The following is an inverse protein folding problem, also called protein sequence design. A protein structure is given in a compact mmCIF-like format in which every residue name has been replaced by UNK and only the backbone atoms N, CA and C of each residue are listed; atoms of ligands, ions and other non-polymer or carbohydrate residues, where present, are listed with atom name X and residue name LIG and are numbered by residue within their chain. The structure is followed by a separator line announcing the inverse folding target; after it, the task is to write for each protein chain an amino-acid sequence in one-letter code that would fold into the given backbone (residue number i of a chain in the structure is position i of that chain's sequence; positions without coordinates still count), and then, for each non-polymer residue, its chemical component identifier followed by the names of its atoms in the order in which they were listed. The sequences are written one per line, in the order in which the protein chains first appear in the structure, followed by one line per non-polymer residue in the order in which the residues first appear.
data_IF_909758808373
#
_entry.id   IF_909758808373
#
_cell.length_a   1.000
_cell.length_b   1.000
_cell.length_c   1.000
_cell.angle_alpha   90.00
_cell.angle_beta   90.00
_cell.angle_gamma   90.00
#
_symmetry.space_group_name_H-M   'P 1'
#
loop_
_entity.id
_entity.type
_entity.pdbx_description
1 polymer ?
#
# COMPACT_ATOMS: atom_id res chain seq x y z
N UNK A 1 6.41 43.41 -0.83
CA UNK A 1 7.67 42.61 -1.07
C UNK A 1 7.15 41.94 -2.35
N UNK A 2 8.18 41.49 -2.94
CA UNK A 2 7.62 40.62 -4.31
C UNK A 2 8.39 39.36 -4.33
N UNK A 3 7.64 38.39 -4.31
CA UNK A 3 7.94 36.51 -4.54
C UNK A 3 7.69 36.42 -5.47
N UNK A 4 6.96 37.06 -6.31
CA UNK A 4 6.83 36.25 -8.36
C UNK A 4 7.98 35.22 -8.48
N UNK A 5 9.76 35.69 -8.03
CA UNK A 5 10.42 34.48 -8.16
C UNK A 5 10.45 33.78 -6.94
N UNK A 6 9.86 33.20 -6.61
CA UNK A 6 9.60 32.51 -5.67
C UNK A 6 8.46 31.01 -6.03
N UNK A 7 7.45 31.98 -6.70
CA UNK A 7 6.32 31.10 -7.41
C UNK A 7 7.08 30.43 -8.66
N UNK A 8 7.78 31.13 -9.10
CA UNK A 8 8.16 30.57 -10.05
C UNK A 8 9.31 29.50 -10.14
N UNK A 9 10.34 29.52 -8.83
CA UNK A 9 11.08 28.67 -8.44
C UNK A 9 10.22 27.42 -8.22
N UNK A 10 9.13 27.16 -7.34
CA UNK A 10 8.47 26.44 -6.47
C UNK A 10 8.00 25.84 -8.31
N UNK A 11 7.52 26.24 -8.72
CA UNK A 11 7.10 25.18 -10.62
C UNK A 11 8.22 24.51 -10.91
N UNK A 12 9.10 25.45 -11.37
CA UNK A 12 10.20 25.18 -11.61
C UNK A 12 11.03 23.28 -11.10
N UNK A 13 10.48 23.99 -9.66
CA UNK A 13 11.19 22.77 -8.66
C UNK A 13 10.40 21.28 -8.58
N UNK A 14 9.00 21.74 -8.60
CA UNK A 14 8.03 20.94 -8.93
C UNK A 14 8.26 20.10 -9.81
N UNK A 15 8.35 20.14 -11.26
CA UNK A 15 8.74 19.88 -12.30
C UNK A 15 10.28 19.24 -12.81
N UNK A 16 10.87 19.77 -12.07
CA UNK A 16 12.03 18.58 -12.22
C UNK A 16 12.60 17.72 -11.02
N UNK A 17 11.64 17.32 -9.81
CA UNK A 17 11.49 16.74 -8.85
C UNK A 17 10.51 16.51 -8.08
N UNK A 18 10.12 15.25 -7.64
CA UNK A 18 9.35 14.79 -6.49
C UNK A 18 9.98 14.61 -5.10
N UNK A 19 10.82 15.73 -4.69
CA UNK A 19 11.69 15.25 -3.65
C UNK A 19 11.20 16.96 -2.44
N UNK A 20 9.77 16.66 -1.68
CA UNK A 20 8.98 16.92 -0.53
C UNK A 20 10.31 17.52 0.00
N UNK A 21 11.52 17.52 0.43
CA UNK A 21 12.15 17.97 1.58
C UNK A 21 13.00 19.06 0.91
N UNK A 22 13.77 19.12 -0.38
CA UNK A 22 14.50 20.01 -0.82
C UNK A 22 13.27 21.35 -1.36
N UNK A 23 12.00 20.90 -1.79
CA UNK A 23 10.43 21.64 -2.28
C UNK A 23 10.49 22.67 -1.14
N UNK A 24 9.94 22.06 0.26
CA UNK A 24 9.31 22.77 0.78
C UNK A 24 10.45 23.43 2.19
N UNK A 25 11.78 22.59 2.20
CA UNK A 25 12.67 23.73 3.10
C UNK A 25 13.50 24.58 1.99
N UNK A 26 13.30 24.59 0.88
CA UNK A 26 13.77 25.98 -0.11
C UNK A 26 12.73 27.01 0.07
N UNK A 27 11.04 26.70 -0.60
CA UNK A 27 10.15 27.60 -0.27
C UNK A 27 10.20 28.57 1.33
N UNK A 28 10.92 27.59 2.42
CA UNK A 28 10.50 28.14 4.00
C UNK A 28 11.88 29.34 4.01
N UNK A 29 12.99 28.82 3.46
CA UNK A 29 14.53 29.31 3.50
C UNK A 29 14.33 30.86 2.81
N UNK A 30 13.51 30.77 1.13
CA UNK A 30 13.14 31.62 0.93
C UNK A 30 12.44 33.05 1.37
N UNK A 31 11.28 32.66 2.13
CA UNK A 31 10.46 33.34 2.71
C UNK A 31 11.06 34.04 4.16
N UNK A 32 12.35 33.28 4.63
CA UNK A 32 12.66 34.28 5.43
C UNK A 32 13.90 34.75 5.08
N UNK A 33 14.88 34.28 3.89
CA UNK A 33 15.28 35.30 3.02
C UNK A 33 14.69 36.41 2.37
N UNK A 34 13.90 36.89 2.34
CA UNK A 34 12.78 37.66 1.97
C UNK A 34 12.48 38.73 2.90
N UNK A 35 12.53 38.23 4.48
CA UNK A 35 12.70 39.17 5.69
C UNK A 35 11.08 38.68 6.75
N UNK A 36 10.60 37.69 5.97
CA UNK A 36 9.24 37.03 6.76
C UNK A 36 9.47 36.37 8.15
N UNK A 37 9.45 36.53 9.09
CA UNK A 37 9.60 35.65 10.54
C UNK A 37 9.29 34.42 10.38
N UNK A 38 8.98 33.62 9.22
CA UNK A 38 8.82 32.31 9.34
C UNK A 38 9.71 31.51 10.34
N UNK A 39 8.77 31.02 11.58
CA UNK A 39 9.85 30.01 12.41
C UNK A 39 9.70 28.63 12.34
N UNK A 40 8.17 28.15 11.77
CA UNK A 40 7.65 26.93 11.44
C UNK A 40 6.39 26.97 10.66
N UNK A 41 6.98 26.09 9.48
CA UNK A 41 5.97 26.02 8.60
C UNK A 41 5.07 24.46 9.08
N UNK A 42 3.82 24.01 8.60
CA UNK A 42 3.36 22.65 8.52
C UNK A 42 2.41 22.68 7.58
N UNK A 43 2.80 21.40 5.99
CA UNK A 43 1.89 21.48 5.42
C UNK A 43 1.26 20.43 5.72
N UNK A 44 -0.43 19.78 5.46
CA UNK A 44 -0.95 18.94 5.91
C UNK A 44 -1.99 18.44 4.51
N UNK A 45 -1.94 17.26 4.06
CA UNK A 45 -2.50 16.94 3.26
C UNK A 45 -3.03 15.48 2.87
N UNK A 46 -4.24 15.39 2.98
CA UNK A 46 -4.93 14.01 2.81
C UNK A 46 -4.28 13.17 2.35
N UNK A 47 -4.36 11.94 2.60
CA UNK A 47 -3.57 11.01 1.71
C UNK A 47 -5.50 9.83 1.52
N UNK A 48 -4.83 9.47 0.04
CA UNK A 48 -5.95 8.19 -0.55
C UNK A 48 -5.26 6.98 -0.11
N UNK A 49 -5.08 6.23 1.43
CA UNK A 49 -4.40 5.52 0.99
C UNK A 49 -5.27 4.40 2.70
N UNK A 50 -5.19 3.29 2.44
CA UNK A 50 -5.72 2.31 3.35
C UNK A 50 -5.78 2.20 5.09
N UNK A 51 -4.32 2.68 5.04
CA UNK A 51 -3.55 2.79 6.74
C UNK A 51 -3.55 4.44 6.73
N UNK A 52 -3.29 5.02 5.77
CA UNK A 52 -2.92 6.30 6.64
C UNK A 52 -4.19 7.30 6.55
N UNK A 53 -4.21 8.33 7.21
CA UNK A 53 -5.83 9.44 6.92
C UNK A 53 -5.18 10.41 5.97
N UNK A 54 -3.64 11.13 6.35
CA UNK A 54 -3.09 12.24 5.83
C UNK A 54 -1.39 12.21 6.19
N UNK A 55 -0.80 13.08 5.86
CA UNK A 55 0.33 13.09 6.06
C UNK A 55 0.60 14.68 6.47
N UNK A 56 1.65 14.65 6.91
CA UNK A 56 1.68 15.84 7.66
C UNK A 56 3.41 16.84 7.33
N UNK A 57 4.23 17.88 6.55
CA UNK A 57 4.91 18.13 6.35
C UNK A 57 5.69 18.93 7.12
N UNK A 58 6.54 18.66 8.48
CA UNK A 58 6.39 20.08 9.47
C UNK A 58 8.18 20.73 9.40
N UNK A 59 8.09 21.81 8.92
CA UNK A 59 9.53 22.45 8.69
C UNK A 59 9.95 23.22 10.14
N UNK A 60 11.13 23.39 10.60
CA UNK A 60 11.38 24.35 11.49
C UNK A 60 12.87 25.08 10.91
N UNK A 61 12.60 26.42 11.54
CA UNK A 61 14.07 26.97 11.22
C UNK A 61 14.90 26.65 11.81
N UNK A 62 16.04 26.24 11.18
CA UNK A 62 16.73 25.85 12.07
C UNK A 62 17.25 24.11 12.50
N UNK A 63 16.05 23.66 12.47
CA UNK A 63 15.87 22.22 12.36
C UNK A 63 15.96 21.01 11.60
N UNK A 64 15.20 21.73 9.99
CA UNK A 64 15.09 21.13 9.18
C UNK A 64 13.18 20.69 8.58
N UNK A 65 13.34 19.75 8.04
CA UNK A 65 12.06 19.37 7.54
C UNK A 65 11.77 17.95 8.55
N UNK A 66 10.63 17.45 9.12
CA UNK A 66 10.26 16.22 9.60
C UNK A 66 8.67 15.80 8.98
N UNK A 67 8.63 14.33 8.68
CA UNK A 67 7.75 13.40 7.99
C UNK A 67 6.39 13.14 9.24
N UNK A 68 5.03 13.37 9.10
CA UNK A 68 4.42 12.49 10.24
C UNK A 68 3.21 11.90 9.34
N UNK A 69 3.47 10.61 8.71
CA UNK A 69 2.32 9.83 8.86
C UNK A 69 0.86 9.62 10.37
N UNK A 70 -0.26 9.93 9.41
CA UNK A 70 -1.24 10.55 10.37
C UNK A 70 -1.96 8.75 9.92
N UNK A 71 -2.42 7.86 10.95
CA UNK A 71 -2.56 6.15 10.67
C UNK A 71 -4.31 6.63 11.07
N UNK A 72 -5.15 5.51 10.62
CA UNK A 72 -6.74 5.87 10.89
C UNK A 72 -6.94 5.16 11.70
N UNK A 73 -7.14 6.17 13.60
CA UNK A 73 -7.76 5.25 14.25
C UNK A 73 -8.02 6.41 15.86
N UNK A 74 -8.52 5.68 16.55
CA UNK A 74 -10.00 6.46 17.31
C UNK A 74 -9.08 7.62 18.46
N UNK A 75 -7.67 7.47 18.51
CA UNK A 75 -6.85 8.18 19.47
C UNK A 75 -6.83 9.74 18.50
N UNK A 76 -6.32 9.48 16.87
CA UNK A 76 -6.16 10.39 16.10
C UNK A 76 -7.33 11.10 15.26
N UNK A 77 -8.77 10.65 15.34
CA UNK A 77 -9.93 10.93 15.57
C UNK A 77 -9.95 12.15 16.25
N UNK A 78 -9.74 12.27 17.51
CA UNK A 78 -10.05 12.77 18.75
C UNK A 78 -9.55 14.26 18.08
N UNK A 79 -7.78 14.24 17.69
CA UNK A 79 -6.26 14.98 17.53
C UNK A 79 -7.09 15.63 16.07
N UNK A 80 -7.64 14.70 15.44
CA UNK A 80 -8.18 15.84 14.21
C UNK A 80 -9.43 16.77 14.40
N UNK A 81 -10.23 16.29 15.01
CA UNK A 81 -11.51 17.07 15.93
C UNK A 81 -11.10 18.36 16.47
N UNK A 82 -10.04 18.29 17.37
CA UNK A 82 -9.69 19.27 18.38
C UNK A 82 -8.02 19.97 17.75
N UNK A 83 -8.47 19.78 16.15
CA UNK A 83 -7.39 20.48 15.08
C UNK A 83 -7.81 21.94 14.70
N UNK A 84 -7.33 23.04 14.21
CA UNK A 84 -7.78 23.94 13.93
C UNK A 84 -8.17 24.26 12.40
N UNK A 85 -7.35 23.00 11.74
CA UNK A 85 -7.86 22.48 10.41
C UNK A 85 -9.31 22.22 10.23
N UNK A 86 -9.69 21.15 11.35
CA UNK A 86 -11.15 20.79 11.35
C UNK A 86 -12.26 22.03 11.33
N UNK A 87 -11.70 22.91 12.56
CA UNK A 87 -12.50 23.87 12.78
C UNK A 87 -12.97 24.71 11.53
N UNK A 88 -12.13 25.30 10.72
CA UNK A 88 -11.97 26.02 9.64
C UNK A 88 -12.82 25.43 8.68
N UNK A 89 -12.41 23.90 8.09
CA UNK A 89 -13.02 23.58 7.16
C UNK A 89 -14.85 22.83 7.48
N UNK A 90 -15.11 22.91 8.95
CA UNK A 90 -16.46 22.97 9.15
C UNK A 90 -17.40 24.11 9.39
N UNK A 91 -16.54 25.17 9.48
CA UNK A 91 -17.57 26.60 9.10
C UNK A 91 -17.64 26.77 7.82
N UNK A 92 -16.70 26.20 6.89
CA UNK A 92 -16.67 26.95 5.16
C UNK A 92 -15.35 27.79 5.40
N UNK A 93 -14.57 28.30 5.96
CA UNK A 93 -13.61 29.03 6.11
C UNK A 93 -12.17 28.72 5.14
N UNK A 94 -11.54 29.46 4.33
CA UNK A 94 -10.09 29.05 4.33
C UNK A 94 -8.95 29.64 4.77
N UNK A 95 -9.05 30.71 5.79
CA UNK A 95 -8.10 31.51 6.46
C UNK A 95 -8.54 31.33 8.10
N UNK A 96 -7.60 31.18 8.94
CA UNK A 96 -7.72 31.43 10.17
C UNK A 96 -6.17 32.09 11.27
N UNK A 97 -6.27 32.89 11.95
CA UNK A 97 -5.49 33.47 12.48
C UNK A 97 -5.28 33.80 14.18
N UNK A 98 -4.31 33.27 14.83
CA UNK A 98 -4.41 33.57 16.34
C UNK A 98 -3.39 33.91 17.24
N UNK A 99 -3.42 34.82 17.89
CA UNK A 99 -2.47 35.67 18.78
C UNK A 99 -1.97 35.02 19.47
N UNK A 100 -0.85 34.04 19.45
CA UNK A 100 -0.35 33.07 20.76
C UNK A 100 -0.15 33.39 22.21
N UNK A 101 0.44 34.90 22.05
CA UNK A 101 1.07 35.99 22.98
C UNK A 101 -0.22 36.43 23.58
N UNK A 102 -1.49 36.75 23.37
CA UNK A 102 -2.36 37.17 24.19
C UNK A 102 -2.38 36.46 25.36
N UNK A 103 -2.92 37.24 27.01
CA UNK A 103 -2.66 36.81 28.07
C UNK A 103 -3.79 36.02 28.23
N UNK A 104 -5.01 35.61 27.71
CA UNK A 104 -5.74 34.46 27.91
C UNK A 104 -6.28 33.57 26.43
N UNK A 105 -5.28 33.12 25.96
CA UNK A 105 -5.08 32.69 24.58
C UNK A 105 -6.61 31.39 24.77
N UNK A 106 -7.81 31.90 24.07
CA UNK A 106 -9.18 31.36 24.50
C UNK A 106 -9.09 30.13 22.98
N UNK A 107 -8.68 29.19 22.99
CA UNK A 107 -8.86 28.02 22.00
C UNK A 107 -8.34 26.81 22.81
N UNK A 108 -9.23 26.05 22.11
CA UNK A 108 -9.38 24.70 22.89
C UNK A 108 -8.29 23.72 21.71
N UNK A 109 -7.53 24.22 21.00
CA UNK A 109 -6.89 23.48 19.80
C UNK A 109 -5.53 23.48 20.80
N UNK A 110 -5.18 22.04 20.81
CA UNK A 110 -3.84 21.57 21.67
C UNK A 110 -2.58 22.08 21.04
N UNK A 111 -2.48 22.03 19.53
CA UNK A 111 -1.26 22.88 18.96
C UNK A 111 -0.65 23.80 18.99
N UNK A 112 -2.34 24.81 19.17
CA UNK A 112 -1.73 26.14 19.35
C UNK A 112 -1.41 26.70 20.76
N UNK A 113 -1.98 26.20 21.78
CA UNK A 113 -1.38 25.85 23.57
C UNK A 113 -0.40 25.12 22.88
N UNK A 114 0.53 24.46 22.54
CA UNK A 114 1.83 24.06 22.46
C UNK A 114 2.70 25.16 22.38
N UNK A 115 2.34 25.35 20.69
CA UNK A 115 3.51 26.44 20.00
C UNK A 115 3.14 27.78 21.01
N UNK A 116 2.44 28.17 21.82
CA UNK A 116 2.69 28.98 22.91
C UNK A 116 3.63 29.22 23.67
N UNK A 117 3.15 27.86 24.29
CA UNK A 117 4.06 27.58 25.52
C UNK A 117 6.02 27.42 24.90
N UNK A 118 6.16 27.24 23.78
CA UNK A 118 7.17 27.05 22.83
C UNK A 118 7.98 28.73 22.11
N UNK A 119 6.85 29.33 23.05
CA UNK A 119 7.57 30.67 22.89
C UNK A 119 6.77 31.39 20.89
N UNK A 120 5.59 30.97 20.51
CA UNK A 120 5.15 31.43 19.53
C UNK A 120 4.49 32.56 19.77
N UNK A 121 4.23 33.39 18.65
CA UNK A 121 3.43 34.70 19.04
C UNK A 121 2.07 34.75 17.75
N UNK A 122 2.46 34.28 16.82
CA UNK A 122 1.56 34.63 16.03
C UNK A 122 1.00 33.37 14.95
N UNK A 123 -0.47 32.83 14.98
CA UNK A 123 0.03 31.76 13.94
C UNK A 123 -1.06 31.70 12.98
N UNK A 124 -0.75 31.43 11.72
CA UNK A 124 -1.90 31.50 10.93
C UNK A 124 -1.97 30.49 9.82
N UNK A 125 -3.00 30.26 9.28
CA UNK A 125 -3.86 28.73 8.72
C UNK A 125 -4.52 28.79 7.41
N UNK A 126 -3.96 28.95 6.07
CA UNK A 126 -4.16 28.54 4.82
C UNK A 126 -5.14 27.28 4.40
N UNK A 127 -5.83 27.17 4.26
CA UNK A 127 -7.06 25.72 3.14
C UNK A 127 -6.87 26.63 1.97
N UNK A 128 -6.19 26.03 0.96
CA UNK A 128 -6.16 25.88 -0.36
C UNK A 128 -7.13 24.87 -0.87
N UNK A 129 -8.10 25.27 -1.32
CA UNK A 129 -9.10 24.13 -1.83
C UNK A 129 -8.64 23.83 -3.27
N UNK A 130 -9.73 22.82 -3.80
CA UNK A 130 -9.33 22.06 -4.91
C UNK A 130 -10.71 21.95 -5.62
N UNK A 131 -10.76 21.85 -6.85
CA UNK A 131 -12.49 21.44 -7.49
C UNK A 131 -13.22 20.45 -6.74
N UNK A 132 -14.34 20.30 -6.68
CA UNK A 132 -14.89 19.36 -6.11
C UNK A 132 -14.89 17.57 -7.04
N UNK A 133 -14.77 17.11 -6.36
CA UNK A 133 -14.66 15.72 -6.85
C UNK A 133 -13.23 15.58 -7.39
N UNK A 134 -12.17 15.99 -6.90
CA UNK A 134 -10.51 15.73 -6.94
C UNK A 134 -10.90 14.42 -5.70
N UNK A 135 -9.50 13.77 -6.07
CA UNK A 135 -9.01 12.97 -5.30
C UNK A 135 -8.47 13.65 -4.06
N UNK A 136 -7.99 14.47 -4.37
CA UNK A 136 -7.70 15.40 -3.17
C UNK A 136 -8.39 16.84 -3.28
N UNK A 137 -9.31 17.11 -1.93
CA UNK A 137 -10.00 18.03 -1.64
C UNK A 137 -9.33 19.44 -1.53
N UNK A 138 -7.86 19.40 -0.75
CA UNK A 138 -7.46 20.54 -0.53
C UNK A 138 -6.04 20.26 0.50
N UNK A 139 -5.32 21.20 0.65
CA UNK A 139 -4.16 21.65 1.13
C UNK A 139 -4.44 22.38 2.38
N UNK A 140 -4.22 21.62 3.22
CA UNK A 140 -4.29 23.05 4.36
C UNK A 140 -2.38 23.79 4.87
N UNK A 141 -2.07 24.44 5.15
CA UNK A 141 -0.66 25.13 4.92
C UNK A 141 -0.82 26.14 6.15
N UNK A 142 0.30 25.79 7.39
CA UNK A 142 0.22 26.79 8.74
C UNK A 142 1.51 27.81 9.01
N UNK A 143 1.71 28.77 9.34
CA UNK A 143 2.87 29.24 9.10
C UNK A 143 2.59 29.71 10.94
N UNK A 144 4.01 30.34 11.41
CA UNK A 144 4.19 30.36 12.71
C UNK A 144 5.36 30.54 12.98
N UNK A 145 5.26 32.27 14.13
CA UNK A 145 6.44 32.82 14.07
C UNK A 145 6.79 33.22 15.41
N UNK A 146 8.11 33.32 15.74
CA UNK A 146 8.06 33.92 17.10
C UNK A 146 8.43 35.53 16.95
N UNK A 147 8.79 36.37 15.97
CA UNK A 147 8.98 37.59 16.17
C UNK A 147 7.71 38.31 16.66
N UNK A 148 7.99 39.37 17.30
CA UNK A 148 7.40 40.29 18.61
C UNK A 148 6.75 41.13 17.55
N UNK A 149 5.33 40.69 17.57
CA UNK A 149 4.18 41.79 16.49
C UNK A 149 3.72 41.03 15.70
N UNK A 150 3.81 39.98 15.73
CA UNK A 150 3.39 38.70 14.70
C UNK A 150 3.62 39.14 12.99
N UNK A 151 3.30 38.42 12.64
CA UNK A 151 2.79 38.87 10.77
C UNK A 151 2.32 40.12 10.43
N UNK A 152 2.91 40.88 9.71
CA UNK A 152 1.97 42.37 9.12
C UNK A 152 1.28 41.71 7.89
N UNK A 153 0.62 42.78 7.45
CA UNK A 153 -0.19 42.44 6.87
C UNK A 153 0.57 42.56 5.06
N UNK A 154 1.38 43.04 5.02
CA UNK A 154 2.37 42.62 3.97
C UNK A 154 3.17 41.32 3.66
N UNK A 155 3.48 40.65 5.08
CA UNK A 155 3.52 39.70 5.20
C UNK A 155 2.25 38.30 4.95
N UNK A 156 1.58 38.32 5.31
CA UNK A 156 0.11 37.98 4.96
C UNK A 156 0.17 37.76 3.63
N UNK A 157 0.10 38.98 3.24
CA UNK A 157 -0.53 39.19 1.37
C UNK A 157 0.24 38.13 0.70
N UNK A 158 2.08 38.92 1.15
CA UNK A 158 3.33 38.10 0.34
C UNK A 158 2.91 36.07 0.54
N UNK A 159 2.79 35.57 1.66
CA UNK A 159 2.40 34.33 1.86
C UNK A 159 1.29 33.79 1.12
N UNK A 160 0.08 34.44 0.77
CA UNK A 160 -0.88 33.94 0.42
C UNK A 160 -0.73 33.80 -1.33
N UNK A 161 0.28 34.92 -2.15
CA UNK A 161 0.52 35.10 -3.39
C UNK A 161 1.16 34.16 -3.99
N UNK A 162 1.85 33.29 -2.69
CA UNK A 162 3.07 32.19 -3.36
C UNK A 162 2.31 30.94 -3.06
N UNK A 163 1.48 30.57 -2.18
CA UNK A 163 0.44 29.38 -1.65
C UNK A 163 -0.12 28.70 -2.67
N UNK A 164 -0.77 29.47 -3.67
CA UNK A 164 -1.05 28.10 -4.46
C UNK A 164 -0.06 27.59 -5.29
N UNK A 165 1.18 28.44 -5.35
CA UNK A 165 2.56 27.38 -6.15
C UNK A 165 2.71 26.09 -5.65
N UNK A 166 3.09 26.51 -4.22
CA UNK A 166 3.49 25.44 -3.32
C UNK A 166 2.41 24.11 -3.02
N UNK A 167 1.16 24.88 -2.93
CA UNK A 167 -0.38 23.67 -2.97
C UNK A 167 -0.22 22.94 -3.91
N UNK A 168 0.01 23.49 -5.39
CA UNK A 168 -0.26 22.65 -6.75
C UNK A 168 1.05 21.95 -6.94
N UNK A 169 2.05 22.53 -6.57
CA UNK A 169 3.51 21.23 -6.34
C UNK A 169 3.19 19.86 -5.01
N UNK A 170 2.70 20.70 -4.08
CA UNK A 170 2.65 19.50 -3.12
C UNK A 170 1.66 18.48 -3.57
N UNK A 171 0.56 19.33 -4.55
CA UNK A 171 -0.46 18.41 -4.77
C UNK A 171 -0.44 17.27 -5.73
N UNK A 172 0.42 17.81 -6.85
CA UNK A 172 1.04 16.94 -8.03
C UNK A 172 2.08 15.90 -7.68
N UNK A 173 2.50 15.88 -6.60
CA UNK A 173 3.37 14.80 -5.87
C UNK A 173 2.86 14.35 -4.79
N UNK A 174 1.83 14.57 -4.01
CA UNK A 174 1.03 13.88 -3.48
C UNK A 174 -0.28 12.57 -4.42
N UNK A 175 -0.60 13.34 -5.54
CA UNK A 175 -1.42 12.94 -6.54
C UNK A 175 -0.46 11.81 -6.97
N UNK A 176 0.61 12.08 -7.93
CA UNK A 176 1.40 10.91 -8.20
C UNK A 176 2.26 9.61 -7.25
N UNK A 177 1.76 9.75 -5.66
CA UNK A 177 2.62 9.31 -4.95
C UNK A 177 1.19 8.18 -4.32
N UNK A 178 0.04 9.09 -3.92
CA UNK A 178 -1.48 7.82 -4.21
C UNK A 178 -1.51 7.48 -5.52
N UNK A 179 -1.39 8.04 -6.62
CA UNK A 179 -1.60 7.28 -7.68
C UNK A 179 -0.80 6.25 -8.25
N UNK A 180 0.61 5.92 -7.48
CA UNK A 180 1.47 4.80 -7.20
C UNK A 180 0.58 3.49 -6.18
N UNK A 181 0.73 4.54 -5.25
CA UNK A 181 0.22 3.69 -3.88
C UNK A 181 -0.79 2.57 -4.12
N UNK A 182 -2.36 3.15 -4.61
CA UNK A 182 -3.68 2.92 -4.83
C UNK A 182 -3.46 1.58 -6.20
N UNK A 183 -2.31 1.78 -7.01
CA UNK A 183 -2.15 1.06 -8.58
C UNK A 183 -1.82 -0.23 -7.42
N UNK A 184 -0.84 -0.05 -6.79
CA UNK A 184 0.25 -1.25 -6.01
C UNK A 184 -0.99 -2.12 -4.89
N UNK A 185 -1.90 -1.32 -4.32
CA UNK A 185 -2.42 -2.18 -3.41
C UNK A 185 -3.39 -3.04 -4.03
N UNK A 186 -3.97 -2.09 -5.33
CA UNK A 186 -4.89 -3.00 -6.26
C UNK A 186 -4.88 -4.10 -7.12
N UNK A 187 -3.12 -3.62 -8.06
CA UNK A 187 -2.62 -4.65 -8.57
C UNK A 187 -1.41 -5.74 -8.57
N UNK A 188 -1.11 -5.25 -7.26
CA UNK A 188 0.54 -5.97 -7.08
C UNK A 188 1.53 -4.76 -7.28
N UNK A 189 2.42 -4.83 -6.93
CA UNK A 189 3.82 -3.94 -6.70
C UNK A 189 4.52 -3.37 -8.28
N UNK A 190 4.70 -4.81 -8.63
CA UNK A 190 5.16 -4.82 -10.11
C UNK A 190 4.63 -4.71 -11.15
N UNK A 191 3.37 -5.07 -11.02
CA UNK A 191 2.30 -4.94 -12.07
C UNK A 191 1.28 -3.65 -12.25
N UNK A 192 1.62 -2.98 -10.66
CA UNK A 192 1.57 -1.10 -10.99
C UNK A 192 2.51 -0.75 -11.57
N UNK A 193 3.71 -0.88 -11.03
CA UNK A 193 5.23 -0.05 -12.21
C UNK A 193 5.26 -0.46 -13.29
N UNK A 194 4.60 -1.76 -13.96
CA UNK A 194 4.59 -1.51 -15.75
C UNK A 194 3.15 -0.68 -16.27
N UNK A 195 2.58 -0.80 -15.39
CA UNK A 195 0.68 -0.06 -15.86
C UNK A 195 1.60 1.84 -15.97
N UNK A 196 2.31 2.16 -14.88
CA UNK A 196 2.58 3.07 -14.56
C UNK A 196 3.19 3.83 -15.71
N UNK A 197 4.65 2.70 -15.92
CA UNK A 197 5.25 3.01 -17.14
C UNK A 197 4.34 2.96 -18.51
N UNK A 198 3.74 2.75 -18.93
CA UNK A 198 2.71 2.67 -20.02
C UNK A 198 2.50 1.58 -20.76
N UNK A 199 2.44 0.05 -19.97
CA UNK A 199 2.05 -1.22 -20.43
C UNK A 199 0.62 -0.90 -20.04
N UNK A 200 -0.27 -0.42 -20.89
CA UNK A 200 -1.27 -0.51 -21.03
C UNK A 200 -2.96 -0.93 -21.84
N UNK A 201 -1.89 -1.24 -22.94
CA UNK A 201 -2.53 -1.09 -24.35
C UNK A 201 -3.24 -3.37 -24.31
N UNK A 202 -3.91 -3.28 -25.05
CA UNK A 202 -4.82 -4.54 -24.62
C UNK A 202 -3.92 -5.39 -25.60
N UNK A 203 -3.61 -6.65 -25.18
CA UNK A 203 -2.67 -7.56 -25.81
C UNK A 203 -1.21 -7.59 -25.41
N UNK A 204 -0.72 -6.40 -24.53
CA UNK A 204 0.53 -6.15 -24.43
C UNK A 204 0.92 -7.49 -23.59
N UNK A 205 1.84 -7.81 -23.69
CA UNK A 205 2.72 -8.60 -22.77
C UNK A 205 3.24 -9.52 -23.07
N UNK A 206 4.44 -10.69 -22.09
CA UNK A 206 5.50 -11.37 -22.23
C UNK A 206 5.26 -12.80 -22.22
N UNK A 207 5.62 -13.59 -23.20
CA UNK A 207 6.00 -14.66 -22.50
C UNK A 207 7.22 -15.18 -21.35
N UNK A 208 6.84 -15.50 -20.36
CA UNK A 208 8.07 -15.59 -19.32
C UNK A 208 7.56 -16.99 -18.90
N UNK A 209 8.76 -17.55 -18.63
CA UNK A 209 9.10 -18.56 -17.17
C UNK A 209 8.28 -18.17 -16.34
N UNK A 210 7.77 -18.40 -15.45
CA UNK A 210 7.35 -18.55 -14.12
C UNK A 210 7.21 -20.07 -13.22
N UNK A 211 7.25 -19.54 -12.29
CA UNK A 211 6.52 -20.20 -10.99
C UNK A 211 4.90 -19.49 -10.38
N UNK A 212 4.20 -20.52 -10.67
CA UNK A 212 2.83 -20.43 -10.16
C UNK A 212 2.07 -20.73 -8.92
N UNK A 213 1.43 -19.59 -7.66
CA UNK A 213 1.10 -20.40 -6.93
C UNK A 213 -0.17 -20.06 -6.91
N UNK A 214 -1.57 -21.12 -6.27
CA UNK A 214 -2.46 -20.93 -6.44
C UNK A 214 -2.81 -21.21 -4.90
N UNK A 215 -3.67 -21.10 -4.50
CA UNK A 215 -4.27 -21.11 -3.14
C UNK A 215 -5.88 -21.00 -2.70
N UNK A 216 -5.94 -21.70 -2.29
CA UNK A 216 -7.94 -21.79 -2.25
C UNK A 216 -8.17 -22.30 -0.23
N UNK A 217 -9.42 -22.28 0.27
CA UNK A 217 -9.50 -22.02 1.56
C UNK A 217 -10.71 -23.40 1.72
N UNK A 218 -10.41 -24.49 2.01
CA UNK A 218 -11.27 -25.73 2.21
C UNK A 218 -12.65 -25.34 3.06
N UNK A 219 -13.86 -25.52 2.50
CA UNK A 219 -15.14 -25.50 3.17
C UNK A 219 -15.50 -24.11 3.20
N UNK A 220 -14.73 -22.74 2.86
CA UNK A 220 -14.89 -21.54 2.91
C UNK A 220 -16.60 -21.22 2.17
N UNK A 221 -17.05 -21.12 0.82
CA UNK A 221 -17.94 -21.03 0.26
C UNK A 221 -19.12 -21.80 1.31
N UNK A 222 -19.30 -23.02 1.63
CA UNK A 222 -20.31 -23.55 2.71
C UNK A 222 -20.33 -22.99 3.98
N UNK A 223 -19.21 -22.42 4.14
CA UNK A 223 -19.02 -21.71 6.00
C UNK A 223 -19.76 -19.66 5.55
N UNK A 224 -19.15 -18.96 4.09
CA UNK A 224 -19.77 -18.20 3.71
C UNK A 224 -21.81 -18.02 3.97
N UNK A 225 -22.18 -18.79 3.64
CA UNK A 225 -23.56 -19.26 3.82
C UNK A 225 -24.52 -19.08 5.11
N UNK A 226 -23.32 -19.35 6.38
CA UNK A 226 -23.98 -19.16 7.51
C UNK A 226 -22.99 -18.35 8.59
N UNK A 227 -22.41 -17.28 8.32
CA UNK A 227 -21.79 -16.77 8.96
C UNK A 227 -22.52 -14.86 8.51
N UNK A 228 -21.97 -14.05 9.42
CA UNK A 228 -22.23 -12.25 9.12
C UNK A 228 -21.35 -12.38 8.34
N UNK A 229 -21.88 -11.20 6.82
CA UNK A 229 -20.58 -11.00 5.83
C UNK A 229 -19.66 -10.43 6.17
N UNK A 230 -19.60 -9.17 7.30
CA UNK A 230 -18.52 -8.60 7.57
C UNK A 230 -17.68 -9.46 8.68
N UNK A 231 -17.94 -10.62 9.21
CA UNK A 231 -17.22 -11.52 10.00
C UNK A 231 -16.54 -12.22 8.91
N UNK A 232 -17.35 -13.00 7.89
CA UNK A 232 -16.49 -13.66 6.74
C UNK A 232 -15.75 -12.45 5.96
N UNK A 233 -15.48 -11.24 5.71
CA UNK A 233 -14.53 -10.80 5.00
C UNK A 233 -13.28 -10.35 6.15
N UNK A 234 -13.80 -9.92 7.17
CA UNK A 234 -12.46 -9.97 8.26
C UNK A 234 -11.62 -11.30 8.50
N UNK A 235 -11.99 -12.65 8.38
CA UNK A 235 -11.17 -13.66 8.06
C UNK A 235 -10.84 -13.74 7.16
N UNK A 236 -11.80 -13.90 5.98
CA UNK A 236 -11.10 -13.93 4.70
C UNK A 236 -9.56 -13.33 4.47
N UNK A 237 -9.43 -11.81 4.87
CA UNK A 237 -8.51 -11.00 5.18
C UNK A 237 -7.39 -11.82 5.94
N UNK A 238 -7.58 -11.76 7.22
CA UNK A 238 -6.41 -12.79 8.30
C UNK A 238 -6.02 -13.87 7.88
N UNK A 239 -6.98 -14.81 6.90
CA UNK A 239 -6.31 -15.78 5.80
C UNK A 239 -5.36 -15.68 4.90
N UNK A 240 -5.43 -14.51 4.01
CA UNK A 240 -4.95 -13.81 2.92
C UNK A 240 -4.11 -13.04 3.87
N UNK A 241 -3.41 -12.43 4.76
CA UNK A 241 -2.19 -12.06 5.30
C UNK A 241 -1.32 -13.19 5.93
N UNK A 242 -1.84 -14.09 6.25
CA UNK A 242 -0.79 -15.19 6.41
C UNK A 242 -0.95 -16.14 5.48
N UNK A 243 -1.39 -16.31 4.20
CA UNK A 243 -1.11 -16.90 2.73
C UNK A 243 -0.24 -15.96 2.33
N UNK A 244 -0.63 -14.83 2.32
CA UNK A 244 -0.06 -13.69 1.52
C UNK A 244 1.34 -13.12 1.64
N UNK A 245 1.45 -12.57 2.63
CA UNK A 245 2.83 -12.12 3.34
C UNK A 245 4.16 -12.71 2.67
N UNK A 246 4.53 -14.56 3.17
CA UNK A 246 5.63 -14.97 2.27
C UNK A 246 5.82 -15.14 0.95
N UNK A 247 4.49 -14.59 0.30
CA UNK A 247 4.77 -14.90 -1.60
C UNK A 247 5.39 -13.60 -1.03
N UNK A 248 4.72 -12.18 -1.04
CA UNK A 248 5.52 -11.67 -0.98
C UNK A 248 7.30 -11.03 -0.12
N UNK A 249 7.56 -11.99 0.50
CA UNK A 249 8.78 -11.69 1.20
C UNK A 249 9.90 -12.66 0.39
N UNK A 250 9.26 -13.66 -0.30
CA UNK A 250 10.31 -14.62 -1.31
C UNK A 250 9.71 -14.01 -2.79
N UNK A 251 9.45 -12.93 -3.14
CA UNK A 251 9.94 -12.15 -4.25
C UNK A 251 8.77 -12.50 -5.25
N UNK A 252 8.09 -13.41 -4.84
CA UNK A 252 6.24 -13.48 -6.04
C UNK A 252 5.09 -11.90 -5.89
N UNK A 253 4.65 -12.16 -6.44
CA UNK A 253 3.86 -11.40 -6.73
C UNK A 253 2.10 -11.70 -6.74
N UNK A 254 1.34 -11.38 -5.66
CA UNK A 254 -0.26 -11.93 -6.08
C UNK A 254 -1.22 -10.85 -7.02
N UNK A 255 -1.10 -11.57 -8.46
CA UNK A 255 -1.34 -11.26 -9.10
C UNK A 255 -3.78 -10.85 -9.11
N UNK A 256 -4.42 -11.55 -8.31
CA UNK A 256 -4.96 -11.28 -8.28
C UNK A 256 -6.17 -12.41 -6.95
N UNK A 257 -7.27 -11.99 -6.98
CA UNK A 257 -7.83 -12.91 -5.29
C UNK A 257 -8.90 -13.51 -6.27
N UNK A 258 -9.37 -14.94 -6.60
CA UNK A 258 -10.10 -15.85 -6.98
C UNK A 258 -10.91 -16.19 -6.11
N UNK A 259 -12.25 -15.45 -5.78
CA UNK A 259 -12.92 -16.03 -4.80
C UNK A 259 -12.27 -16.30 -2.84
N UNK A 260 -12.27 -17.13 -2.27
CA UNK A 260 -11.27 -17.22 -1.17
C UNK A 260 -10.13 -18.04 -1.20
N UNK A 261 -9.63 -17.72 -2.36
CA UNK A 261 -7.93 -18.10 -2.89
C UNK A 261 -7.22 -16.89 -3.60
N UNK A 262 -6.08 -16.94 -4.27
CA UNK A 262 -5.61 -16.38 -4.73
C UNK A 262 -4.81 -16.87 -5.87
N UNK A 263 -4.33 -15.94 -7.15
CA UNK A 263 -3.13 -16.53 -7.68
C UNK A 263 -1.67 -15.70 -8.08
N UNK A 264 -1.14 -16.10 -7.64
CA UNK A 264 0.75 -15.38 -7.33
C UNK A 264 1.47 -15.95 -8.47
N UNK A 265 2.11 -15.31 -8.83
CA UNK A 265 3.45 -15.91 -9.51
C UNK A 265 4.84 -15.07 -9.04
N UNK A 266 5.81 -16.33 -9.59
CA UNK A 266 7.12 -15.78 -9.34
C UNK A 266 8.11 -16.02 -10.90
N UNK A 267 8.04 -14.34 -11.58
CA UNK A 267 9.03 -14.65 -12.84
C UNK A 267 10.45 -15.06 -12.72
N UNK A 268 10.54 -16.11 -13.28
CA UNK A 268 12.25 -16.45 -13.45
C UNK A 268 12.72 -16.61 -14.49
N UNK A 269 13.76 -15.53 -14.13
CA UNK A 269 14.43 -14.57 -15.28
C UNK A 269 15.23 -15.57 -16.53
N UNK A 270 15.68 -16.97 -15.36
CA UNK A 270 16.67 -17.96 -16.57
C UNK A 270 15.93 -19.59 -16.10
N UNK A 271 15.07 -20.23 -16.80
CA UNK A 271 14.99 -21.09 -16.73
C UNK A 271 15.82 -22.22 -17.13
N UNK A 272 17.20 -22.16 -17.44
CA UNK A 272 18.03 -23.14 -17.44
C UNK A 272 18.55 -23.36 -16.50
N UNK A 273 18.82 -22.09 -15.41
CA UNK A 273 19.33 -22.31 -13.90
C UNK A 273 19.01 -23.27 -13.11
N UNK A 274 19.20 -24.31 -12.88
CA UNK A 274 18.96 -25.76 -11.68
C UNK A 274 20.24 -25.87 -10.72
N UNK A 275 19.61 -26.25 -9.55
CA UNK A 275 18.04 -26.15 -9.02
C UNK A 275 17.61 -24.26 -9.18
N UNK A 276 16.51 -24.44 -9.85
CA UNK A 276 16.22 -22.76 -10.06
C UNK A 276 15.51 -22.07 -8.04
N UNK A 277 16.39 -21.39 -7.85
CA UNK A 277 16.09 -20.47 -6.69
C UNK A 277 15.19 -19.85 -6.42
N UNK A 278 14.12 -19.28 -7.72
CA UNK A 278 13.02 -18.64 -7.89
C UNK A 278 11.85 -19.85 -7.48
N UNK A 279 11.76 -21.30 -7.90
CA UNK A 279 11.45 -22.35 -7.22
C UNK A 279 11.34 -22.62 -5.95
N UNK A 280 12.52 -22.55 -5.91
CA UNK A 280 13.11 -22.33 -4.40
C UNK A 280 12.00 -21.26 -3.36
N UNK A 281 12.23 -20.16 -3.56
CA UNK A 281 11.42 -19.38 -2.73
C UNK A 281 9.82 -19.36 -2.96
N UNK A 282 9.36 -19.37 -4.26
CA UNK A 282 7.69 -20.08 -4.21
C UNK A 282 7.46 -21.44 -3.43
N UNK A 283 8.29 -22.15 -3.31
CA UNK A 283 7.82 -23.54 -2.40
C UNK A 283 8.09 -22.88 -0.62
N UNK A 284 9.15 -22.14 -0.80
CA UNK A 284 8.85 -21.65 0.84
C UNK A 284 7.83 -20.61 1.18
N UNK A 285 7.58 -20.20 0.17
CA UNK A 285 6.69 -18.91 0.71
C UNK A 285 5.08 -19.92 0.66
N UNK A 286 4.89 -21.15 0.06
CA UNK A 286 4.01 -21.98 -0.40
C UNK A 286 4.10 -22.64 1.64
N UNK A 287 4.97 -23.35 1.90
CA UNK A 287 5.28 -23.99 2.66
C UNK A 287 4.89 -23.39 4.29
N UNK A 288 5.71 -21.29 4.35
CA UNK A 288 6.08 -21.09 5.31
C UNK A 288 4.14 -20.33 5.59
N UNK A 289 3.50 -20.46 4.37
CA UNK A 289 1.85 -19.44 4.46
C UNK A 289 1.11 -20.75 4.86
N UNK A 290 0.99 -21.56 4.34
CA UNK A 290 0.18 -22.88 4.55
C UNK A 290 0.56 -23.10 6.62
N UNK A 291 1.99 -23.24 6.90
CA UNK A 291 2.11 -23.17 8.56
C UNK A 291 1.48 -22.02 9.29
N UNK A 292 1.83 -20.68 8.94
CA UNK A 292 0.92 -19.57 9.19
C UNK A 292 -0.29 -19.56 9.43
N UNK A 293 -1.13 -19.88 8.28
CA UNK A 293 -2.54 -20.56 8.17
C UNK A 293 -2.64 -21.92 9.09
N UNK A 294 -2.16 -22.38 9.73
CA UNK A 294 -2.58 -23.40 10.46
C UNK A 294 -2.07 -23.13 11.84
N UNK A 295 -1.00 -22.36 11.96
CA UNK A 295 -1.21 -21.40 13.87
C UNK A 295 -2.46 -20.18 13.77
N UNK A 296 -3.32 -19.85 12.10
CA UNK A 296 -4.14 -19.10 12.82
C UNK A 296 -5.42 -20.09 12.89
N UNK A 297 -5.50 -20.86 12.24
CA UNK A 297 -6.34 -21.81 12.64
C UNK A 297 -6.83 -22.56 14.14
N UNK A 298 -5.32 -22.55 14.58
CA UNK A 298 -5.13 -23.31 15.92
C UNK A 298 -5.24 -22.42 16.89
N UNK A 299 -5.41 -21.12 16.38
CA UNK A 299 -6.11 -19.71 17.73
C UNK A 299 -7.59 -19.64 17.26
N UNK A 300 -7.87 -19.71 16.11
CA UNK A 300 -8.98 -19.70 15.55
C UNK A 300 -9.88 -20.52 16.63
N UNK A 301 -9.35 -22.16 16.59
CA UNK A 301 -10.33 -22.99 16.92
C UNK A 301 -10.27 -23.09 18.76
N UNK A 302 -9.01 -22.29 19.32
CA UNK A 302 -8.94 -22.14 20.93
C UNK A 302 -9.54 -20.83 21.24
N UNK A 303 -10.24 -19.82 20.53
CA UNK A 303 -11.20 -18.72 20.46
C UNK A 303 -13.11 -19.78 20.04
N UNK A 304 -12.77 -20.93 19.81
CA UNK A 304 -14.31 -21.29 19.40
C UNK A 304 -14.76 -20.87 18.46
N UNK A 305 -13.96 -20.64 17.51
CA UNK A 305 -14.16 -19.78 15.91
C UNK A 305 -14.07 -20.96 14.93
N UNK A 306 -14.42 -21.20 13.66
CA UNK A 306 -14.54 -22.06 12.72
C UNK A 306 -13.02 -22.11 11.96
N UNK A 307 -12.25 -22.84 11.57
CA UNK A 307 -11.46 -23.33 10.89
C UNK A 307 -11.08 -22.71 9.35
N UNK A 308 -10.74 -22.48 8.47
CA UNK A 308 -10.07 -22.49 7.14
C UNK A 308 -9.13 -22.75 6.61
N UNK A 309 -9.01 -24.45 6.52
CA UNK A 309 -7.68 -24.75 6.11
C UNK A 309 -7.52 -24.68 4.65
N UNK A 310 -6.71 -24.49 4.30
CA UNK A 310 -5.57 -23.56 3.09
C UNK A 310 -5.12 -24.49 1.98
N UNK A 311 -5.39 -24.98 1.06
CA UNK A 311 -5.00 -25.46 0.04
C UNK A 311 -4.16 -24.90 -0.89
N UNK A 312 -2.92 -25.60 -1.01
CA UNK A 312 -1.95 -24.91 -2.39
C UNK A 312 -1.47 -25.86 -3.16
N UNK A 313 -1.10 -24.54 -4.52
CA UNK A 313 -0.34 -25.41 -5.60
C UNK A 313 0.72 -24.47 -5.91
N UNK A 314 1.54 -25.41 -6.33
CA UNK A 314 3.24 -24.64 -7.02
C UNK A 314 3.17 -25.68 -8.21
N UNK A 315 3.26 -24.19 -9.29
CA UNK A 315 3.59 -24.92 -10.82
C UNK A 315 4.32 -24.13 -11.19
N UNK A 316 5.15 -25.11 -12.26
CA UNK A 316 5.87 -23.82 -13.41
C UNK A 316 5.75 -24.45 -14.61
N UNK A 317 5.44 -23.47 -15.72
CA UNK A 317 5.24 -23.40 -16.78
C UNK A 317 5.51 -21.60 -17.50
N UNK A 318 5.50 -22.13 -18.84
CA UNK A 318 5.55 -20.85 -19.37
C UNK A 318 4.18 -19.99 -19.59
N UNK A 319 3.98 -18.63 -19.57
CA UNK A 319 2.77 -18.08 -19.52
C UNK A 319 2.97 -16.62 -20.20
N UNK A 320 2.03 -16.26 -20.82
CA UNK A 320 1.70 -14.49 -21.32
C UNK A 320 1.39 -13.98 -19.91
N UNK A 321 2.38 -13.01 -19.61
CA UNK A 321 2.46 -12.34 -18.51
C UNK A 321 2.36 -10.84 -19.19
N UNK A 322 0.58 -10.25 -18.99
CA UNK A 322 0.21 -9.07 -19.23
C UNK A 322 -1.50 -8.43 -19.63
N UNK A 323 -1.60 -7.78 -19.94
CA UNK A 323 -3.07 -7.06 -20.60
C UNK A 323 -4.21 -7.71 -21.34
N UNK A 324 -4.85 -8.16 -20.05
CA UNK A 324 -6.16 -8.96 -20.97
C UNK A 324 -7.38 -8.55 -20.36
N UNK A 325 -8.37 -8.50 -21.60
CA UNK A 325 -9.50 -8.30 -20.94
C UNK A 325 -10.75 -7.25 -22.42
N UNK A 326 -11.20 -6.46 -21.90
CA UNK A 326 -12.26 -5.37 -23.19
C UNK A 326 -11.38 -4.46 -23.32
N UNK A 327 -11.67 -3.60 -24.02
CA UNK A 327 -11.82 -2.15 -24.44
C UNK A 327 -11.33 -1.64 -23.33
N UNK A 328 -12.57 -1.83 -22.34
CA UNK A 328 -12.84 -0.59 -21.45
C UNK A 328 -11.92 -0.97 -19.88
N UNK A 329 -11.96 -2.43 -19.61
CA UNK A 329 -11.17 -3.42 -18.86
C UNK A 329 -10.69 -4.27 -19.08
N UNK A 330 -8.62 -3.65 -18.61
CA UNK A 330 -8.25 -4.53 -18.43
C UNK A 330 -8.03 -5.48 -17.27
N UNK A 331 -7.51 -6.52 -17.40
CA UNK A 331 -6.61 -7.32 -15.95
C UNK A 331 -5.87 -7.73 -16.41
N UNK A 332 -4.25 -7.40 -15.37
CA UNK A 332 -2.98 -7.50 -15.86
C UNK A 332 -2.48 -8.73 -15.57
N UNK A 333 -2.59 -10.05 -16.00
CA UNK A 333 -2.46 -11.38 -15.28
C UNK A 333 -1.83 -12.35 -16.24
N UNK A 334 -1.13 -13.76 -15.91
CA UNK A 334 -0.94 -14.98 -16.45
C UNK A 334 -1.96 -15.11 -17.42
N UNK A 335 -1.48 -15.47 -18.28
CA UNK A 335 -2.75 -16.42 -19.16
C UNK A 335 -1.97 -17.80 -20.05
N UNK A 336 -2.27 -18.64 -19.79
CA UNK A 336 -1.44 -19.96 -20.50
C UNK A 336 -2.12 -21.27 -20.53
N UNK A 337 -1.33 -21.98 -21.13
CA UNK A 337 -1.92 -23.82 -20.60
C UNK A 337 -1.41 -24.00 -18.83
N UNK A 338 -0.29 -23.33 -18.59
CA UNK A 338 0.64 -23.27 -17.38
C UNK A 338 -0.87 -23.56 -15.74
N UNK A 339 -1.07 -22.15 -16.71
CA UNK A 339 -2.17 -21.94 -15.31
C UNK A 339 -3.63 -22.42 -15.52
N UNK A 340 -4.28 -22.93 -16.70
CA UNK A 340 -5.20 -24.31 -16.73
C UNK A 340 -4.42 -25.41 -15.76
N UNK A 341 -3.33 -25.35 -16.24
CA UNK A 341 -3.10 -26.87 -15.52
C UNK A 341 -2.42 -26.98 -13.58
N UNK A 342 -2.46 -25.74 -13.56
CA UNK A 342 -1.94 -25.52 -12.32
C UNK A 342 -3.47 -25.38 -11.43
N UNK A 343 -4.25 -24.76 -11.96
CA UNK A 343 -5.81 -24.88 -11.76
C UNK A 343 -6.35 -26.09 -11.36
N UNK A 344 -6.17 -26.71 -12.19
CA UNK A 344 -6.67 -28.30 -12.03
C UNK A 344 -6.15 -29.11 -11.11
N UNK A 345 -5.02 -29.14 -10.89
CA UNK A 345 -4.25 -29.56 -9.89
C UNK A 345 -5.08 -29.11 -8.25
N UNK A 346 -4.99 -28.15 -8.22
CA UNK A 346 -5.46 -27.21 -6.99
C UNK A 346 -6.79 -28.29 -7.05
N UNK A 347 -7.74 -28.27 -7.39
CA UNK A 347 -9.10 -28.95 -7.51
C UNK A 347 -9.04 -30.64 -6.75
N UNK A 348 -7.66 -31.13 -6.89
CA UNK A 348 -7.29 -32.83 -6.42
C UNK A 348 -6.86 -32.61 -5.21
N UNK A 349 -6.34 -31.26 -4.79
CA UNK A 349 -5.87 -31.31 -3.53
C UNK A 349 -6.63 -32.07 -2.35
N UNK A 350 -7.79 -31.69 -1.93
CA UNK A 350 -8.74 -32.20 -0.81
C UNK A 350 -9.10 -34.15 -1.59
N UNK A 351 -8.98 -34.43 -2.86
CA UNK A 351 -9.03 -35.93 -3.15
C UNK A 351 -8.15 -36.29 -2.58
N UNK A 352 -6.80 -35.99 -2.93
CA UNK A 352 -5.78 -36.49 -2.44
C UNK A 352 -5.25 -36.60 -0.83
N UNK A 353 -6.04 -35.94 -0.68
CA UNK A 353 -5.29 -35.46 0.56
C UNK A 353 -4.26 -34.91 1.18
N UNK A 354 -4.05 -34.05 0.67
CA UNK A 354 -2.92 -33.00 0.66
C UNK A 354 -2.97 -31.83 0.70
N UNK A 355 -2.43 -30.21 1.85
CA UNK A 355 -2.61 -29.93 1.32
C UNK A 355 -1.44 -28.85 0.52
N UNK A 356 -0.30 -28.88 0.40
CA UNK A 356 0.08 -29.16 -0.61
C UNK A 356 0.51 -29.63 -2.28
N UNK A 357 0.31 -29.63 -3.22
CA UNK A 357 0.31 -29.99 -4.36
C UNK A 357 1.54 -29.38 -5.18
N UNK A 358 2.73 -30.17 -5.49
CA UNK A 358 3.78 -29.40 -6.88
C UNK A 358 3.69 -30.45 -7.81
N UNK A 359 3.64 -29.51 -9.11
CA UNK A 359 3.33 -30.63 -10.11
C UNK A 359 4.72 -31.43 -10.56
N UNK A 360 5.09 -32.28 -11.30
CA UNK A 360 6.07 -32.49 -12.06
C UNK A 360 7.23 -31.42 -12.67
N UNK A 361 6.44 -30.53 -13.51
CA UNK A 361 7.58 -29.79 -14.16
C UNK A 361 8.09 -28.76 -12.84
N UNK A 362 7.32 -28.30 -11.92
CA UNK A 362 8.44 -27.81 -10.82
C UNK A 362 8.78 -28.53 -10.25
N UNK A 363 8.83 -29.57 -9.86
CA UNK A 363 9.51 -30.80 -8.81
C UNK A 363 11.11 -31.14 -9.45
N UNK A 364 11.16 -30.91 -10.98
CA UNK A 364 12.45 -30.90 -11.55
C UNK A 364 13.47 -29.76 -11.64
N UNK A 365 12.55 -28.52 -11.22
CA UNK A 365 13.61 -27.37 -10.40
C UNK A 365 13.99 -27.17 -9.14
N UNK A 366 13.07 -28.49 -8.48
CA UNK A 366 13.40 -27.45 -6.44
C UNK A 366 14.68 -28.64 -6.60
N UNK A 367 15.76 -27.75 -5.14
CA UNK A 367 16.20 -28.39 -4.83
C UNK A 367 16.16 -29.58 -3.44
N UNK A 368 15.00 -28.60 -2.89
CA UNK A 368 14.29 -29.50 -1.71
C UNK A 368 13.82 -30.84 -2.23
N UNK A 369 13.62 -31.66 -0.98
CA UNK A 369 13.06 -33.18 -1.53
C UNK A 369 11.71 -33.37 -1.17
N UNK A 370 11.26 -33.63 -2.32
CA UNK A 370 10.03 -33.76 -2.61
C UNK A 370 9.66 -35.43 -2.29
N UNK A 371 8.30 -35.83 -2.14
CA UNK A 371 7.63 -37.28 -2.10
C UNK A 371 6.33 -37.06 -3.17
N UNK A 372 6.49 -38.37 -4.42
CA UNK A 372 6.02 -38.95 -5.05
C UNK A 372 4.31 -39.07 -4.21
N UNK A 373 2.97 -38.01 -4.34
CA UNK A 373 1.57 -38.10 -3.83
C UNK A 373 0.95 -39.40 -5.00
N UNK A 374 0.80 -39.01 -6.30
CA UNK A 374 0.42 -39.73 -7.28
C UNK A 374 0.19 -39.59 -8.59
N UNK A 375 -0.34 -39.68 -9.12
CA UNK A 375 -0.55 -39.41 -10.80
C UNK A 375 -1.96 -39.03 -11.07
N UNK A 376 -2.45 -37.74 -11.57
CA UNK A 376 -3.55 -37.04 -11.91
C UNK A 376 -3.73 -37.56 -13.70
N UNK A 377 -5.29 -37.10 -13.57
CA UNK A 377 -5.66 -37.39 -14.74
C UNK A 377 -5.78 -35.72 -15.31
N UNK A 378 -5.50 -35.21 -15.97
CA UNK A 378 -6.00 -33.64 -15.96
C UNK A 378 -6.77 -33.84 -17.50
N UNK A 379 -8.18 -33.08 -17.74
CA UNK A 379 -9.23 -32.88 -18.63
C UNK A 379 -8.35 -32.23 -20.00
N UNK A 380 -7.99 -32.83 -20.66
CA UNK A 380 -7.39 -32.22 -22.27
C UNK A 380 -5.88 -32.04 -22.03
N UNK A 381 -5.44 -32.95 -21.01
CA UNK A 381 -3.69 -33.41 -21.02
C UNK A 381 -4.00 -34.62 -21.80
N UNK A 382 -2.55 -34.89 -22.35
CA UNK A 382 -2.75 -36.18 -23.01
C UNK A 382 -2.30 -37.38 -22.58
N UNK A 383 -1.38 -36.97 -21.61
CA UNK A 383 -0.94 -37.61 -20.65
C UNK A 383 -0.74 -37.45 -18.89
N UNK A 384 -1.01 -38.65 -17.89
CA UNK A 384 -1.47 -38.36 -16.81
C UNK A 384 -0.14 -37.56 -16.60
N UNK A 385 -0.14 -36.58 -15.17
CA UNK A 385 0.73 -36.00 -14.53
C UNK A 385 0.84 -36.35 -13.16
N UNK A 386 2.31 -36.57 -12.82
CA UNK A 386 2.65 -36.73 -11.57
C UNK A 386 2.41 -35.43 -10.47
N UNK A 387 1.98 -35.68 -9.53
CA UNK A 387 2.36 -34.92 -8.53
C UNK A 387 3.34 -35.05 -7.35
N UNK A 388 3.88 -34.47 -6.51
CA UNK A 388 4.60 -33.77 -5.38
C UNK A 388 4.25 -33.57 -4.11
N UNK A 389 4.72 -33.80 -3.20
CA UNK A 389 4.27 -32.75 -1.75
C UNK A 389 5.79 -33.00 -1.19
N UNK A 390 5.68 -32.13 -0.16
CA UNK A 390 7.08 -31.88 0.63
C UNK A 390 7.04 -32.54 1.60
N UNK A 391 7.58 -33.53 2.35
CA UNK A 391 7.77 -34.37 3.22
C UNK A 391 6.77 -33.58 4.68
N UNK A 392 6.09 -34.44 5.60
CA UNK A 392 5.94 -34.23 6.78
C UNK A 392 6.95 -33.90 7.41
N UNK A 393 6.82 -32.83 8.32
CA UNK A 393 8.04 -32.58 9.28
C UNK A 393 7.59 -33.62 10.54
N UNK A 394 8.62 -34.15 10.75
CA UNK A 394 8.55 -35.15 11.79
C UNK A 394 7.50 -34.55 12.96
N UNK A 395 6.89 -35.09 13.81
CA UNK A 395 5.71 -33.83 14.33
C UNK A 395 6.91 -34.31 15.75
N UNK A 396 6.99 -33.00 16.73
CA UNK A 396 7.52 -33.56 17.85
C UNK A 396 6.25 -33.70 18.70
N UNK A 397 5.41 -34.59 18.81
CA UNK A 397 4.48 -35.19 19.61
C UNK A 397 4.70 -36.33 20.25
N UNK A 398 6.23 -36.93 20.24
CA UNK A 398 6.57 -38.04 20.64
C UNK A 398 7.51 -36.98 22.68
N UNK A 399 7.30 -36.15 23.36
CA UNK A 399 7.36 -35.97 24.77
C UNK A 399 6.58 -35.39 25.09
N UNK A 400 5.32 -35.84 25.88
CA UNK A 400 4.49 -35.52 27.08
C UNK A 400 3.91 -37.15 27.20
#
# INVERSE_FOLDING_TARGET
MDLTHLGRWVAAHATATDDHDSLLSGFCEALVGAGIPVWRVSVMAPALDPTLRGVSLNWHAGEGLSFVANAHGADEESDWLLSPVYALVEKGETFGRWRLDAPELETDFPVLKALGAQGGVDYVLHIVEFAPGTALRGIAVSFCTRGAGGFTEAHLSAIADVLPFLTLAIAKMSLAHTFREVSATYLGRSTAERVLDGQIRRGEGRVIPAAILLTDLRGFTALADRVDPADMVTWLNEHFDALGDPVARHGGEILKFLGDGFLAIFPVPDADTLPCPVCGGALDAATEGLAANAALNDRRRAAGLPELPAECVVHFGTVIYGNVGTERRLDFTIIGRAVNEASRIESQCAALGHALLVSDSFAERCARRLEPVGTIELRGLSRPMRVWTVPAEPSDAASA
#
